data_IF_739726815408
#
_entry.id   IF_739726815408
#
_cell.length_a   1.000
_cell.length_b   1.000
_cell.length_c   1.000
_cell.angle_alpha   90.00
_cell.angle_beta   90.00
_cell.angle_gamma   90.00
#
_symmetry.space_group_name_H-M   'P 1'
#
loop_
_entity.id
_entity.type
_entity.pdbx_description
1 polymer ?
#
# COMPACT_ATOMS: atom_id res chain seq x y z
N UNK A 1 23.73 28.30 -12.21
CA UNK A 1 24.61 27.49 -13.17
C UNK A 1 25.39 28.03 -14.56
N UNK A 2 26.27 27.92 -13.66
CA UNK A 2 27.74 28.56 -14.87
C UNK A 2 27.74 27.97 -15.95
N UNK A 3 28.23 28.57 -17.30
CA UNK A 3 28.52 28.11 -18.59
C UNK A 3 29.36 26.88 -18.84
N UNK A 4 30.07 26.68 -17.84
CA UNK A 4 31.25 25.37 -17.69
C UNK A 4 30.01 24.31 -16.87
N UNK A 5 28.93 24.98 -16.00
CA UNK A 5 28.38 24.00 -15.44
C UNK A 5 27.68 23.53 -16.50
N UNK A 6 26.90 24.22 -17.29
CA UNK A 6 25.94 23.86 -18.46
C UNK A 6 26.70 22.95 -19.35
N UNK A 7 27.94 23.32 -19.95
CA UNK A 7 28.38 22.59 -20.97
C UNK A 7 28.57 20.97 -20.60
N UNK A 8 29.17 20.83 -19.15
CA UNK A 8 29.67 19.59 -18.17
C UNK A 8 28.07 18.39 -18.36
N UNK A 9 26.73 19.52 -17.64
CA UNK A 9 25.52 18.84 -17.83
C UNK A 9 25.21 18.36 -19.40
N UNK A 10 25.19 19.23 -19.97
CA UNK A 10 25.18 18.66 -21.94
C UNK A 10 26.21 17.29 -22.19
N UNK A 11 27.18 16.90 -22.10
CA UNK A 11 28.32 16.61 -22.16
C UNK A 11 27.69 14.50 -21.52
N UNK A 12 27.24 15.13 -19.95
CA UNK A 12 26.54 13.87 -18.88
C UNK A 12 25.72 13.32 -19.91
N UNK A 13 24.66 14.20 -20.39
CA UNK A 13 23.20 13.71 -21.29
C UNK A 13 24.28 13.15 -22.25
N UNK A 14 25.33 13.58 -23.14
CA UNK A 14 25.33 12.57 -24.29
C UNK A 14 26.06 11.39 -24.07
N UNK A 15 26.80 11.32 -22.77
CA UNK A 15 27.07 10.40 -22.63
C UNK A 15 26.42 9.40 -21.59
N UNK A 16 24.97 9.08 -21.41
CA UNK A 16 23.87 8.08 -21.20
C UNK A 16 23.14 7.89 -22.09
N UNK A 17 23.47 8.82 -23.19
CA UNK A 17 22.76 8.08 -24.54
C UNK A 17 23.70 8.27 -25.54
N UNK A 18 24.76 7.72 -25.24
CA UNK A 18 25.95 7.32 -26.35
C UNK A 18 25.39 6.43 -27.42
N UNK A 19 25.07 5.67 -27.39
CA UNK A 19 24.34 4.94 -28.25
C UNK A 19 23.89 5.13 -29.63
N UNK A 20 23.22 6.53 -28.89
CA UNK A 20 22.96 7.24 -30.02
C UNK A 20 23.42 8.66 -30.70
N UNK A 21 24.72 8.61 -30.56
CA UNK A 21 25.74 9.44 -30.44
C UNK A 21 24.80 11.05 -30.83
N UNK A 22 24.53 11.66 -29.89
CA UNK A 22 23.94 12.94 -29.85
C UNK A 22 25.01 14.29 -30.21
N UNK A 23 24.98 14.90 -31.19
CA UNK A 23 25.12 16.22 -31.21
C UNK A 23 24.92 17.01 -29.95
N UNK A 24 25.70 17.99 -29.54
CA UNK A 24 25.47 18.90 -28.38
C UNK A 24 23.67 19.39 -28.63
N UNK A 25 23.42 20.27 -29.92
CA UNK A 25 21.83 20.52 -29.93
C UNK A 25 20.69 19.47 -29.53
N UNK A 26 21.08 18.40 -29.61
CA UNK A 26 20.37 17.33 -29.76
C UNK A 26 20.37 17.08 -28.17
N UNK A 27 21.31 16.29 -27.52
CA UNK A 27 21.44 16.79 -25.47
C UNK A 27 21.31 18.14 -25.50
N UNK A 28 21.58 18.67 -25.56
CA UNK A 28 20.62 20.09 -25.00
C UNK A 28 19.22 20.30 -24.89
N UNK A 29 18.12 19.74 -26.09
CA UNK A 29 17.11 19.19 -26.23
C UNK A 29 16.29 18.30 -25.13
N UNK A 30 17.21 16.83 -24.75
CA UNK A 30 17.27 16.35 -23.96
C UNK A 30 17.47 16.37 -23.29
N UNK A 31 17.93 17.18 -22.65
CA UNK A 31 18.32 17.62 -21.25
C UNK A 31 17.61 18.45 -20.80
N UNK A 32 16.81 19.60 -21.58
CA UNK A 32 15.44 20.09 -21.19
C UNK A 32 14.21 19.11 -20.90
N UNK A 33 13.78 18.28 -21.59
CA UNK A 33 12.62 17.13 -21.41
C UNK A 33 13.17 16.42 -19.94
N UNK A 34 14.14 16.05 -19.51
CA UNK A 34 14.67 15.40 -18.17
C UNK A 34 14.35 16.40 -17.19
N UNK A 35 14.66 17.55 -17.20
CA UNK A 35 14.40 18.78 -16.06
C UNK A 35 12.71 18.72 -16.08
N UNK A 36 12.51 18.32 -17.38
CA UNK A 36 10.25 18.63 -16.69
C UNK A 36 9.92 17.45 -16.39
N UNK A 37 10.56 16.29 -16.43
CA UNK A 37 10.15 14.97 -16.00
C UNK A 37 10.56 14.71 -14.57
N UNK A 38 11.84 15.02 -14.35
CA UNK A 38 12.21 15.09 -13.10
C UNK A 38 12.09 16.18 -12.13
N UNK A 39 10.80 17.35 -12.41
CA UNK A 39 10.58 18.55 -11.68
C UNK A 39 10.05 17.76 -10.60
N UNK A 40 10.59 18.51 -9.22
CA UNK A 40 9.70 18.02 -8.12
C UNK A 40 8.01 18.19 -8.02
N UNK A 41 7.52 17.06 -7.98
CA UNK A 41 6.25 17.49 -7.94
C UNK A 41 5.82 16.18 -6.72
N UNK A 42 5.08 16.71 -5.77
CA UNK A 42 4.33 16.23 -4.62
C UNK A 42 3.18 15.43 -4.88
N UNK A 43 2.59 15.79 -6.16
CA UNK A 43 1.55 15.56 -6.26
C UNK A 43 1.73 14.57 -7.82
N UNK A 44 2.22 14.30 -8.84
CA UNK A 44 2.19 14.44 -10.00
C UNK A 44 3.50 13.55 -9.82
N UNK A 45 3.53 12.13 -10.21
CA UNK A 45 4.78 11.76 -10.44
C UNK A 45 4.18 10.30 -11.99
N UNK A 46 4.98 10.78 -12.80
CA UNK A 46 5.57 9.62 -13.85
C UNK A 46 5.24 8.15 -13.33
N UNK A 47 4.52 7.11 -14.04
CA UNK A 47 4.79 5.77 -14.08
C UNK A 47 5.93 5.46 -14.89
N UNK A 48 6.48 4.53 -14.88
CA UNK A 48 7.19 3.93 -15.37
C UNK A 48 7.12 4.18 -17.41
N UNK A 49 5.40 3.65 -17.14
CA UNK A 49 5.24 3.43 -18.40
C UNK A 49 4.92 4.42 -19.38
N UNK A 50 4.66 5.39 -18.44
CA UNK A 50 4.36 6.85 -18.70
C UNK A 50 5.88 7.26 -18.74
N UNK A 51 6.96 7.16 -18.43
CA UNK A 51 8.03 7.54 -18.94
C UNK A 51 8.97 7.14 -20.19
N UNK A 52 8.63 6.26 -20.22
CA UNK A 52 8.56 5.55 -21.61
C UNK A 52 7.88 5.97 -22.77
N UNK A 53 6.63 5.83 -22.74
CA UNK A 53 5.74 7.18 -23.48
C UNK A 53 6.55 7.81 -23.49
N UNK A 54 5.96 9.17 -22.49
CA UNK A 54 6.68 10.27 -22.88
C UNK A 54 8.42 10.94 -23.49
N UNK A 55 9.26 9.70 -22.89
CA UNK A 55 10.82 9.64 -23.75
C UNK A 55 10.55 9.17 -25.10
N UNK A 56 9.64 8.57 -25.15
CA UNK A 56 9.10 8.12 -27.09
C UNK A 56 8.74 9.75 -27.98
N UNK A 57 7.72 10.12 -27.05
CA UNK A 57 7.21 11.32 -27.67
C UNK A 57 8.67 12.52 -27.91
N UNK A 58 9.45 12.40 -27.08
CA UNK A 58 10.29 13.74 -27.14
C UNK A 58 11.68 13.16 -28.31
N UNK A 59 11.79 11.92 -28.18
CA UNK A 59 12.91 11.59 -29.03
C UNK A 59 12.81 11.56 -30.26
N UNK A 60 11.29 11.06 -30.62
CA UNK A 60 11.41 11.63 -32.04
C UNK A 60 11.05 12.73 -32.77
N UNK A 61 10.78 14.11 -32.07
CA UNK A 61 11.52 15.33 -32.14
C UNK A 61 12.63 15.73 -32.15
N UNK A 62 13.21 15.14 -31.50
CA UNK A 62 15.14 15.56 -31.72
C UNK A 62 16.18 14.89 -32.56
N UNK A 63 15.85 13.38 -32.38
CA UNK A 63 16.79 12.23 -33.15
C UNK A 63 16.56 12.38 -35.07
N UNK A 64 17.48 12.09 -35.39
CA UNK A 64 17.18 11.90 -36.83
C UNK A 64 17.01 10.30 -37.33
N UNK A 65 16.37 9.83 -38.50
CA UNK A 65 16.13 9.02 -38.67
C UNK A 65 16.83 7.47 -38.30
N UNK A 66 18.26 7.79 -38.69
CA UNK A 66 19.42 6.84 -37.95
C UNK A 66 19.47 6.56 -36.67
N UNK A 67 18.93 7.86 -35.56
CA UNK A 67 19.25 7.71 -34.55
C UNK A 67 17.92 6.95 -33.94
N UNK A 68 16.53 7.82 -34.46
CA UNK A 68 15.85 7.36 -33.85
C UNK A 68 15.49 5.21 -34.04
N UNK A 69 15.87 4.54 -35.21
CA UNK A 69 15.97 3.57 -35.42
C UNK A 69 16.59 2.61 -34.14
N UNK A 70 18.15 3.49 -33.71
CA UNK A 70 17.91 2.78 -33.19
C UNK A 70 17.87 2.60 -31.57
N UNK A 71 17.28 4.29 -31.21
CA UNK A 71 16.41 3.99 -29.86
C UNK A 71 15.26 3.15 -29.76
N UNK A 72 14.32 3.83 -31.18
CA UNK A 72 13.58 2.56 -30.91
C UNK A 72 13.53 1.18 -30.54
N UNK A 73 14.73 0.43 -31.39
CA UNK A 73 15.30 -0.65 -30.60
C UNK A 73 15.35 -0.70 -29.30
N UNK A 74 16.51 -0.15 -28.93
CA UNK A 74 16.62 -0.09 -27.14
C UNK A 74 15.65 -0.08 -26.56
N UNK A 75 14.23 1.00 -26.64
CA UNK A 75 13.44 1.56 -25.82
C UNK A 75 12.42 -0.38 -26.12
N UNK A 76 12.37 -0.65 -26.95
CA UNK A 76 11.42 -1.90 -27.36
C UNK A 76 12.00 -2.48 -26.25
N UNK A 77 13.61 -3.64 -26.22
CA UNK A 77 14.06 -4.14 -25.31
C UNK A 77 13.90 -3.62 -23.95
N UNK A 78 14.04 -2.40 -24.02
CA UNK A 78 13.68 -2.13 -22.44
C UNK A 78 12.79 -2.37 -22.10
N UNK A 79 11.47 -1.75 -22.55
CA UNK A 79 9.93 -2.20 -22.34
C UNK A 79 10.22 -3.96 -21.67
N UNK A 80 10.68 -5.08 -22.88
CA UNK A 80 10.58 -6.42 -22.76
C UNK A 80 10.98 -6.38 -21.27
N UNK A 81 12.04 -6.36 -21.06
CA UNK A 81 13.53 -6.11 -19.92
C UNK A 81 12.53 -5.32 -18.73
N UNK A 82 11.55 -4.99 -18.75
CA UNK A 82 10.98 -4.17 -17.52
C UNK A 82 9.38 -4.82 -17.60
N UNK A 83 8.87 -5.53 -18.63
CA UNK A 83 7.96 -6.53 -18.46
C UNK A 83 8.66 -7.90 -17.71
N UNK A 84 9.42 -8.74 -17.95
CA UNK A 84 10.23 -9.84 -17.57
C UNK A 84 10.77 -9.47 -16.54
N UNK A 85 11.21 -8.24 -15.90
CA UNK A 85 11.39 -7.79 -14.57
C UNK A 85 10.47 -8.22 -13.39
N UNK A 86 8.79 -7.20 -13.79
CA UNK A 86 7.35 -7.13 -13.05
C UNK A 86 7.11 -8.64 -13.38
N UNK A 87 7.23 -9.73 -14.38
CA UNK A 87 6.60 -10.89 -13.92
C UNK A 87 7.80 -12.25 -13.43
N UNK A 88 8.79 -11.29 -12.97
CA UNK A 88 9.88 -12.38 -11.68
C UNK A 88 9.17 -12.08 -10.41
N UNK A 89 9.38 -10.52 -10.34
CA UNK A 89 9.09 -10.45 -9.26
C UNK A 89 7.74 -10.36 -8.62
N UNK A 90 7.14 -10.91 -9.49
CA UNK A 90 5.50 -11.10 -8.99
C UNK A 90 5.31 -12.54 -8.46
N UNK A 91 6.30 -13.46 -8.64
CA UNK A 91 6.31 -14.77 -8.48
C UNK A 91 6.45 -14.85 -6.60
N UNK A 92 7.65 -13.67 -6.49
CA UNK A 92 8.17 -13.38 -4.84
C UNK A 92 6.60 -13.48 -4.36
N UNK A 93 5.03 -12.80 -4.77
CA UNK A 93 4.01 -12.75 -4.41
C UNK A 93 3.32 -14.00 -3.47
N UNK A 94 3.71 -14.75 -4.13
CA UNK A 94 2.66 -16.22 -3.95
C UNK A 94 3.03 -16.33 -2.03
N UNK A 95 4.37 -16.40 -1.91
CA UNK A 95 4.34 -16.18 -0.02
C UNK A 95 3.32 -15.48 0.81
N UNK A 96 3.40 -14.40 0.18
CA UNK A 96 2.49 -13.17 0.60
C UNK A 96 0.91 -13.57 0.32
N UNK A 97 0.36 -13.93 -0.73
CA UNK A 97 -0.68 -14.85 -1.12
C UNK A 97 -1.02 -15.80 0.47
N UNK A 98 -0.16 -16.86 -0.12
CA UNK A 98 -0.48 -17.68 1.31
C UNK A 98 -0.67 -17.49 3.18
N UNK A 99 0.52 -16.37 2.98
CA UNK A 99 0.20 -15.87 4.14
C UNK A 99 -0.82 -14.89 4.81
N UNK A 100 -1.74 -14.23 3.89
CA UNK A 100 -2.76 -13.18 4.04
C UNK A 100 -4.33 -14.03 4.11
N UNK A 101 -3.95 -15.16 3.58
CA UNK A 101 -4.76 -15.83 3.41
C UNK A 101 -5.07 -16.83 4.52
N UNK A 102 -3.97 -17.26 5.36
CA UNK A 102 -3.62 -17.96 6.32
C UNK A 102 -4.29 -17.23 7.58
N UNK A 103 -3.97 -15.81 7.32
CA UNK A 103 -4.46 -14.84 8.23
C UNK A 103 -5.71 -14.44 8.37
N UNK A 104 -6.68 -14.53 7.38
CA UNK A 104 -7.68 -14.60 7.15
C UNK A 104 -8.68 -15.42 7.42
N UNK A 105 -8.03 -16.81 7.29
CA UNK A 105 -9.05 -18.38 8.17
C UNK A 105 -8.69 -17.98 9.55
N UNK A 106 -7.83 -18.06 9.82
CA UNK A 106 -7.40 -18.17 11.50
C UNK A 106 -8.63 -17.04 11.93
N UNK A 107 -8.49 -16.31 11.63
CA UNK A 107 -9.67 -14.81 12.12
C UNK A 107 -11.04 -15.58 11.98
N UNK A 108 -11.38 -15.83 10.72
CA UNK A 108 -12.74 -16.53 10.92
C UNK A 108 -13.39 -17.49 10.89
N UNK A 109 -11.74 -18.29 11.36
CA UNK A 109 -12.73 -19.68 11.58
C UNK A 109 -12.23 -19.62 13.69
N UNK A 110 -11.62 -18.42 14.27
CA UNK A 110 -10.68 -18.65 15.88
C UNK A 110 -10.82 -17.29 16.70
N UNK A 111 -10.98 -16.14 15.89
CA UNK A 111 -11.19 -15.35 16.48
C UNK A 111 -12.17 -14.45 16.82
N UNK A 112 -13.23 -14.51 15.41
CA UNK A 112 -14.31 -14.14 15.08
C UNK A 112 -15.28 -14.71 16.13
N UNK A 113 -15.00 -16.28 15.64
CA UNK A 113 -15.94 -16.79 16.84
C UNK A 113 -16.28 -16.84 18.23
N UNK A 114 -14.98 -16.73 18.70
CA UNK A 114 -14.59 -16.64 20.17
C UNK A 114 -14.60 -15.03 20.68
N UNK A 115 -14.74 -14.20 20.02
CA UNK A 115 -14.96 -12.77 20.12
C UNK A 115 -16.54 -12.58 19.98
N UNK A 116 -17.41 -13.62 18.99
CA UNK A 116 -18.85 -13.32 19.20
C UNK A 116 -19.14 -14.15 20.54
N UNK A 117 -18.79 -15.41 20.90
CA UNK A 117 -19.35 -16.36 22.41
C UNK A 117 -18.80 -14.84 23.58
N UNK A 118 -17.94 -14.49 23.85
CA UNK A 118 -17.36 -13.38 24.61
C UNK A 118 -18.59 -12.32 24.91
N UNK A 119 -19.86 -12.61 23.88
CA UNK A 119 -20.69 -11.53 24.26
C UNK A 119 -19.91 -10.10 24.19
N UNK A 120 -19.18 -9.83 23.08
CA UNK A 120 -18.43 -8.60 23.06
C UNK A 120 -19.61 -7.38 22.66
N UNK A 121 -20.59 -8.06 21.48
CA UNK A 121 -21.95 -7.12 21.88
C UNK A 121 -22.26 -6.24 22.96
N UNK A 122 -21.90 -6.88 23.83
CA UNK A 122 -22.57 -6.28 25.20
C UNK A 122 -21.66 -5.34 25.85
N UNK A 123 -21.11 -5.03 25.71
CA UNK A 123 -20.61 -3.67 26.60
C UNK A 123 -21.17 -2.39 25.56
N UNK A 124 -22.10 -2.65 24.91
CA UNK A 124 -23.48 -1.48 24.49
C UNK A 124 -23.67 -0.38 25.42
N UNK A 125 -23.73 -0.56 26.77
CA UNK A 125 -24.68 0.12 28.08
C UNK A 125 -23.56 1.95 27.86
N UNK A 126 -22.19 1.70 27.85
CA UNK A 126 -21.59 2.78 27.84
C UNK A 126 -21.15 3.66 25.91
N UNK A 127 -21.28 2.25 25.10
CA UNK A 127 -21.31 2.54 23.89
C UNK A 127 -22.75 3.09 23.10
N UNK A 128 -23.61 3.00 23.88
CA UNK A 128 -25.26 3.20 23.52
C UNK A 128 -25.23 4.76 23.55
N UNK A 129 -25.08 5.61 24.26
CA UNK A 129 -25.13 7.00 24.25
C UNK A 129 -23.71 7.52 23.26
N UNK A 130 -23.10 6.99 22.99
CA UNK A 130 -22.44 7.54 21.76
C UNK A 130 -22.54 6.62 20.11
N UNK A 131 -23.40 6.00 20.40
CA UNK A 131 -23.69 4.84 18.78
C UNK A 131 -23.35 5.65 17.71
N UNK A 132 -23.91 7.05 18.04
CA UNK A 132 -24.18 7.27 16.47
C UNK A 132 -22.63 8.10 16.05
N UNK A 133 -21.66 8.32 17.10
CA UNK A 133 -20.09 8.66 17.17
C UNK A 133 -19.86 7.28 15.88
N UNK A 134 -19.79 6.33 16.98
CA UNK A 134 -19.44 4.84 16.70
C UNK A 134 -19.88 4.76 14.82
N UNK A 135 -20.75 4.70 14.61
CA UNK A 135 -21.72 4.54 13.63
C UNK A 135 -20.73 5.53 12.74
N UNK A 136 -20.90 6.75 13.09
CA UNK A 136 -20.10 7.55 12.22
C UNK A 136 -18.27 6.83 11.43
N UNK A 137 -17.68 6.89 12.72
CA UNK A 137 -16.31 6.81 13.01
C UNK A 137 -16.08 5.08 11.86
N UNK A 138 -16.90 4.45 12.54
CA UNK A 138 -17.06 2.76 11.24
C UNK A 138 -17.56 3.21 9.89
N UNK A 139 -18.71 3.99 9.66
CA UNK A 139 -19.08 4.67 7.90
C UNK A 139 -17.56 5.15 7.42
N UNK A 140 -16.53 5.89 8.19
CA UNK A 140 -15.33 6.62 7.99
C UNK A 140 -14.94 5.14 7.57
N UNK A 141 -14.60 4.57 8.20
CA UNK A 141 -13.72 3.26 8.11
C UNK A 141 -14.08 2.42 6.84
N UNK A 142 -14.85 2.68 6.67
CA UNK A 142 -15.73 1.79 5.69
C UNK A 142 -14.97 2.63 4.30
N UNK A 143 -15.34 3.80 4.05
CA UNK A 143 -14.89 4.52 3.28
C UNK A 143 -13.45 4.71 2.55
N UNK A 144 -12.69 4.26 3.99
CA UNK A 144 -11.23 4.49 3.56
C UNK A 144 -10.85 3.32 3.03
N UNK A 145 -11.64 2.11 3.82
CA UNK A 145 -11.24 0.60 3.07
C UNK A 145 -11.50 0.74 1.82
N UNK A 146 -12.94 1.13 1.09
CA UNK A 146 -13.04 1.27 -0.35
C UNK A 146 -12.07 2.26 -0.86
N UNK A 147 -11.73 3.63 -0.81
CA UNK A 147 -10.59 4.63 -1.64
C UNK A 147 -9.22 3.69 -1.58
N UNK A 148 -9.26 2.60 -0.20
CA UNK A 148 -7.85 1.32 -0.52
C UNK A 148 -7.98 0.86 -1.10
N UNK A 149 -9.34 0.13 -1.39
CA UNK A 149 -8.99 -1.15 -2.43
C UNK A 149 -9.16 -0.32 -4.06
N UNK A 150 -9.79 1.06 -4.48
CA UNK A 150 -9.63 1.71 -5.61
C UNK A 150 -8.17 2.22 -6.19
N UNK A 151 -7.70 2.64 -4.78
CA UNK A 151 -5.94 3.09 -4.98
C UNK A 151 -5.49 1.88 -5.11
N UNK A 152 -5.22 0.42 -5.01
CA UNK A 152 -4.54 -0.51 -4.55
C UNK A 152 -4.76 -1.22 -6.58
N UNK A 153 -6.20 -0.98 -6.90
CA UNK A 153 -6.40 -1.76 -8.46
C UNK A 153 -6.04 -0.37 -9.24
N UNK A 154 -6.25 0.66 -9.30
CA UNK A 154 -5.89 1.66 -10.06
C UNK A 154 -4.38 2.08 -9.98
N UNK A 155 -3.28 1.59 -8.91
CA UNK A 155 -2.15 1.67 -9.31
C UNK A 155 -1.39 0.53 -9.69
N UNK A 156 -2.47 -0.75 -9.27
CA UNK A 156 -1.92 -2.04 -10.01
C UNK A 156 -1.65 -1.55 -11.74
N UNK A 157 -3.00 -1.14 -12.16
CA UNK A 157 -3.07 -0.94 -14.30
C UNK A 157 -2.36 -0.20 -13.88
N UNK A 158 -2.25 1.02 -13.60
CA UNK A 158 -0.99 2.06 -14.19
C UNK A 158 0.43 1.75 -14.21
N UNK A 159 0.95 1.36 -12.67
CA UNK A 159 2.34 0.41 -12.81
C UNK A 159 2.41 -0.83 -12.94
N UNK A 160 1.99 -1.85 -12.97
CA UNK A 160 2.28 -3.11 -12.85
C UNK A 160 1.51 -3.87 -14.80
N UNK A 161 -0.02 -2.90 -15.15
CA UNK A 161 -0.75 -3.58 -15.85
C UNK A 161 -1.39 -4.89 -15.81
N UNK A 162 -0.90 -5.75 -16.96
CA UNK A 162 -1.00 -7.49 -16.43
C UNK A 162 -0.10 -8.26 -15.74
N UNK A 163 1.10 -7.66 -15.97
CA UNK A 163 2.28 -8.46 -15.49
C UNK A 163 2.68 -8.85 -14.26
N UNK A 164 1.57 -8.31 -13.34
CA UNK A 164 1.86 -8.82 -11.78
C UNK A 164 0.73 -9.12 -11.00
N UNK A 165 -0.48 -9.68 -11.76
CA UNK A 165 -1.66 -10.52 -11.09
C UNK A 165 -1.61 -10.80 -9.25
N UNK A 166 -0.07 -11.49 -9.35
CA UNK A 166 -0.23 -12.42 -7.63
C UNK A 166 0.43 -10.75 -7.06
N UNK A 167 0.92 -10.12 -7.04
CA UNK A 167 0.62 -8.66 -6.51
C UNK A 167 -0.74 -8.20 -5.97
N UNK A 168 -1.49 -7.78 -7.38
CA UNK A 168 -2.71 -7.27 -6.92
C UNK A 168 -3.90 -8.19 -6.10
N UNK A 169 -3.24 -9.49 -6.49
CA UNK A 169 -4.23 -11.07 -5.39
C UNK A 169 -3.37 -10.28 -3.63
N UNK A 170 -2.69 -10.76 -3.57
CA UNK A 170 -1.68 -9.95 -2.36
C UNK A 170 -2.12 -9.12 -1.94
N UNK A 171 -2.74 -7.71 -2.37
CA UNK A 171 -3.04 -6.20 -1.88
C UNK A 171 -4.13 -6.33 -1.92
N UNK A 172 -5.02 -7.42 -2.30
CA UNK A 172 -6.49 -7.47 -2.28
C UNK A 172 -6.66 -8.38 -0.96
N UNK A 173 -6.11 -9.11 -0.73
CA UNK A 173 -6.23 -10.08 -0.09
C UNK A 173 -5.76 -9.18 1.60
N UNK A 174 -4.94 -8.52 1.45
CA UNK A 174 -4.35 -7.78 2.73
C UNK A 174 -5.37 -6.74 2.61
N UNK A 175 -6.29 -6.08 2.06
CA UNK A 175 -7.43 -5.25 2.32
C UNK A 175 -8.99 -5.96 2.81
N UNK A 176 -8.71 -7.45 2.50
CA UNK A 176 -9.71 -8.45 2.75
C UNK A 176 -9.59 -8.54 4.21
N UNK A 177 -8.40 -8.87 4.64
CA UNK A 177 -7.80 -8.87 6.19
C UNK A 177 -8.30 -7.00 6.93
N UNK A 178 -8.28 -6.54 6.56
CA UNK A 178 -8.45 -5.37 6.82
C UNK A 178 -10.03 -4.81 7.06
N UNK A 179 -10.69 -5.43 6.42
CA UNK A 179 -12.29 -5.93 6.71
C UNK A 179 -12.90 -6.50 7.57
N UNK A 180 -11.72 -7.07 8.54
CA UNK A 180 -11.98 -8.27 9.40
C UNK A 180 -11.72 -8.01 10.57
N UNK A 181 -10.19 -6.87 10.76
CA UNK A 181 -9.29 -6.80 12.19
C UNK A 181 -9.02 -5.07 11.47
N UNK A 182 -9.50 -4.31 11.77
CA UNK A 182 -9.36 -2.98 11.79
C UNK A 182 -7.76 -2.29 11.88
N UNK A 183 -7.64 -1.99 11.14
CA UNK A 183 -5.66 -1.59 10.97
C UNK A 183 -5.64 -0.18 11.72
N UNK A 184 -6.08 0.28 12.36
CA UNK A 184 -6.43 1.81 13.41
C UNK A 184 -4.96 2.62 13.07
N UNK A 185 -3.88 2.79 13.29
CA UNK A 185 -2.90 3.33 12.72
C UNK A 185 -2.92 3.63 11.32
N UNK A 186 -3.07 3.02 10.89
CA UNK A 186 -3.08 3.09 8.57
C UNK A 186 -4.52 4.46 8.78
N UNK A 187 -5.33 3.85 9.37
CA UNK A 187 -6.52 4.73 9.37
C UNK A 187 -6.38 6.39 9.69
N UNK A 188 -5.74 6.19 10.64
CA UNK A 188 -5.60 6.92 11.70
C UNK A 188 -4.46 8.16 10.51
N UNK A 189 -3.57 7.28 9.65
CA UNK A 189 -2.77 8.54 9.41
C UNK A 189 -3.93 9.48 7.89
N UNK A 190 -5.19 8.50 7.56
CA UNK A 190 -5.71 8.97 6.45
C UNK A 190 -6.77 10.07 6.59
N UNK A 191 -7.12 10.26 8.11
CA UNK A 191 -8.08 10.50 8.81
C UNK A 191 -8.14 12.14 8.35
N UNK A 192 -9.54 13.00 7.91
CA UNK A 192 -9.67 14.32 7.69
C UNK A 192 -10.03 14.53 9.56
N UNK A 193 -10.05 15.89 9.42
CA UNK A 193 -9.97 16.72 11.29
C UNK A 193 -11.40 16.04 11.34
N UNK A 194 -12.56 16.25 10.90
CA UNK A 194 -13.74 15.69 11.66
C UNK A 194 -13.56 14.56 12.39
N UNK A 195 -13.35 13.71 11.62
CA UNK A 195 -12.53 12.52 12.14
C UNK A 195 -11.84 11.58 12.81
N UNK A 196 -10.83 13.05 12.81
CA UNK A 196 -10.00 12.79 13.81
C UNK A 196 -10.14 13.27 15.22
N UNK A 197 -11.29 14.47 15.48
CA UNK A 197 -11.90 14.63 16.65
C UNK A 197 -12.55 13.74 17.06
N UNK A 198 -13.60 13.02 15.97
CA UNK A 198 -14.31 12.05 16.55
C UNK A 198 -13.68 10.73 17.01
N UNK A 199 -12.61 10.69 16.39
CA UNK A 199 -11.80 9.24 17.22
C UNK A 199 -11.15 9.69 18.62
N UNK A 200 -10.34 10.93 18.68
CA UNK A 200 -9.89 11.49 19.94
C UNK A 200 -10.97 11.29 20.92
N UNK A 201 -12.16 11.64 20.49
CA UNK A 201 -13.27 11.48 21.73
C UNK A 201 -13.80 10.77 21.94
N UNK A 202 -13.91 9.51 21.29
CA UNK A 202 -14.18 8.05 21.62
C UNK A 202 -13.18 7.08 22.48
N UNK A 203 -11.74 8.02 21.78
CA UNK A 203 -10.43 7.14 23.09
C UNK A 203 -10.21 7.72 24.14
N UNK A 204 -10.64 8.98 24.54
CA UNK A 204 -10.97 9.39 25.38
C UNK A 204 -12.38 8.90 26.69
N UNK A 205 -13.17 8.64 26.06
CA UNK A 205 -14.41 8.06 26.84
C UNK A 205 -14.30 6.64 27.11
N UNK A 206 -13.37 5.92 26.27
CA UNK A 206 -13.20 3.82 26.27
C UNK A 206 -11.47 4.33 26.73
N UNK A 207 -11.41 5.41 27.55
CA UNK A 207 -9.73 5.48 28.61
C UNK A 207 -9.65 4.66 29.23
N UNK A 208 -11.05 4.00 30.14
CA UNK A 208 -11.06 2.75 30.52
C UNK A 208 -11.64 1.89 29.79
N UNK A 209 -11.03 0.43 29.62
CA UNK A 209 -11.33 -0.93 29.15
C UNK A 209 -11.78 -1.73 30.88
N UNK A 210 -12.83 -2.40 30.59
CA UNK A 210 -13.01 -3.38 31.83
C UNK A 210 -12.00 -4.44 31.63
N UNK A 211 -11.71 -4.60 32.87
CA UNK A 211 -10.61 -5.53 33.07
C UNK A 211 -10.47 -7.06 32.75
N UNK A 212 -12.05 -7.20 32.15
CA UNK A 212 -12.23 -8.86 31.48
C UNK A 212 -11.85 -8.70 30.11
N UNK A 213 -12.53 -7.12 29.28
CA UNK A 213 -12.05 -7.10 28.03
C UNK A 213 -10.89 -7.33 28.06
N UNK A 214 -10.07 -6.57 28.75
CA UNK A 214 -8.34 -6.23 28.60
C UNK A 214 -7.66 -7.59 28.40
N UNK A 215 -8.14 -8.68 29.77
CA UNK A 215 -8.04 -10.16 29.75
C UNK A 215 -8.12 -10.50 28.35
N UNK A 216 -9.45 -10.59 27.59
CA UNK A 216 -9.77 -11.55 26.32
C UNK A 216 -8.87 -10.65 25.50
N UNK A 217 -8.75 -8.98 25.32
CA UNK A 217 -7.77 -8.79 24.09
C UNK A 217 -6.36 -9.19 24.73
N UNK A 218 -6.07 -9.41 25.32
CA UNK A 218 -4.39 -9.74 25.86
C UNK A 218 -4.86 -11.34 25.77
N UNK A 219 -5.27 -12.43 26.11
CA UNK A 219 -5.18 -13.63 25.46
C UNK A 219 -5.64 -13.32 23.89
N UNK A 220 -6.20 -13.17 23.22
CA UNK A 220 -6.47 -13.39 22.00
C UNK A 220 -4.88 -12.64 21.29
N UNK A 221 -4.57 -11.72 21.87
CA UNK A 221 -3.64 -10.80 21.31
C UNK A 221 -2.15 -11.96 21.74
N UNK A 222 -1.98 -12.43 22.40
CA UNK A 222 -1.12 -13.56 22.63
C UNK A 222 -1.27 -14.74 21.60
N UNK A 223 -2.29 -15.44 21.57
CA UNK A 223 -2.33 -16.41 20.68
C UNK A 223 -2.44 -16.03 19.19
N UNK A 224 -3.13 -14.46 18.92
CA UNK A 224 -2.46 -14.21 17.73
C UNK A 224 -0.83 -13.95 17.23
N UNK A 225 -0.12 -13.33 18.58
CA UNK A 225 1.25 -13.13 18.58
C UNK A 225 1.87 -14.54 17.90
N UNK A 226 1.60 -15.87 18.81
CA UNK A 226 1.99 -17.04 18.62
C UNK A 226 1.53 -17.13 16.99
N UNK A 227 0.38 -17.27 16.81
CA UNK A 227 0.10 -17.76 15.43
C UNK A 227 0.50 -16.99 14.18
N UNK A 228 0.60 -16.09 14.26
CA UNK A 228 1.41 -14.71 13.24
C UNK A 228 2.90 -14.98 13.07
N UNK A 229 3.85 -15.45 13.94
CA UNK A 229 5.00 -15.80 14.17
C UNK A 229 5.08 -17.20 13.32
N UNK A 230 4.53 -17.82 13.69
CA UNK A 230 4.58 -19.34 13.28
C UNK A 230 4.43 -19.24 12.08
N UNK A 231 3.60 -18.65 10.88
CA UNK A 231 2.84 -18.60 9.80
C UNK A 231 3.99 -17.79 9.38
N UNK A 232 4.67 -16.79 9.72
CA UNK A 232 5.53 -15.56 9.42
C UNK A 232 7.07 -16.06 8.74
N UNK A 233 7.27 -16.94 10.35
CA UNK A 233 8.35 -18.19 9.85
C UNK A 233 8.11 -19.42 8.86
N UNK A 234 6.97 -19.87 8.29
CA UNK A 234 7.09 -20.67 7.64
C UNK A 234 6.47 -19.91 5.99
N UNK A 235 6.57 -18.92 5.90
CA UNK A 235 6.49 -18.50 4.67
C UNK A 235 7.64 -17.48 4.08
N UNK A 236 8.36 -16.69 5.17
CA UNK A 236 9.73 -15.69 4.83
C UNK A 236 10.51 -16.52 5.86
N UNK A 237 10.81 -17.21 6.36
CA UNK A 237 11.56 -17.88 7.46
C UNK A 237 11.86 -17.57 8.56
N UNK A 238 12.57 -17.86 9.91
CA UNK A 238 13.45 -16.95 10.95
C UNK A 238 14.25 -15.93 10.75
N UNK A 239 13.68 -14.45 10.49
CA UNK A 239 14.30 -12.93 10.19
C UNK A 239 14.64 -12.81 11.86
N UNK A 240 15.74 -12.96 12.31
CA UNK A 240 16.61 -11.93 12.92
C UNK A 240 16.68 -10.47 13.03
N UNK A 241 15.90 -10.07 11.92
CA UNK A 241 16.44 -9.30 11.13
C UNK A 241 15.26 -8.44 10.18
N UNK A 242 14.25 -7.45 10.47
CA UNK A 242 13.31 -6.05 10.10
C UNK A 242 12.34 -6.72 9.92
N UNK A 243 11.67 -7.40 9.31
CA UNK A 243 10.39 -8.00 9.65
C UNK A 243 9.44 -8.75 11.21
N UNK A 244 9.82 -7.19 12.32
CA UNK A 244 9.05 -7.31 13.37
C UNK A 244 8.03 -6.59 12.31
N UNK A 245 6.73 -7.35 12.86
CA UNK A 245 5.33 -6.91 12.94
C UNK A 245 5.77 -5.93 14.08
N UNK A 246 6.28 -4.74 14.03
CA UNK A 246 6.36 -4.46 15.49
C UNK A 246 4.50 -4.10 15.02
N UNK A 247 3.63 -4.40 16.43
CA UNK A 247 2.69 -4.29 16.66
C UNK A 247 3.25 -2.66 17.22
N UNK A 248 2.23 -2.25 16.48
CA UNK A 248 2.32 -0.59 15.89
C UNK A 248 2.92 0.07 17.32
N UNK A 249 4.08 0.71 17.07
CA UNK A 249 4.94 1.22 17.97
C UNK A 249 4.28 2.38 18.93
N UNK A 250 2.78 2.72 18.23
CA UNK A 250 1.53 3.67 18.68
C UNK A 250 1.08 2.85 19.99
N UNK A 251 0.78 3.77 21.17
CA UNK A 251 -0.20 3.24 22.40
C UNK A 251 -0.90 2.17 22.08
N UNK A 252 -0.67 0.94 22.53
CA UNK A 252 -0.80 -0.28 22.47
C UNK A 252 -2.86 -0.20 23.11
N UNK A 253 -3.02 0.10 23.91
CA UNK A 253 -4.39 0.53 24.57
C UNK A 253 -4.92 1.17 23.48
N UNK A 254 -4.51 2.66 22.84
CA UNK A 254 -5.08 3.48 21.87
C UNK A 254 -5.58 2.33 20.63
N UNK A 255 -4.88 1.16 20.30
CA UNK A 255 -4.90 0.48 19.01
C UNK A 255 -5.77 -1.02 19.60
N UNK A 256 -5.99 -1.03 20.73
CA UNK A 256 -6.98 -2.26 21.43
C UNK A 256 -8.82 -1.57 21.72
N UNK A 257 -8.67 -0.13 21.53
CA UNK A 257 -10.12 0.31 21.88
C UNK A 257 -10.24 0.74 20.47
N UNK A 258 -9.57 1.30 19.79
CA UNK A 258 -10.06 1.49 18.35
C UNK A 258 -10.27 -0.02 17.51
N UNK A 259 -9.33 -1.19 17.88
CA UNK A 259 -10.12 -2.16 17.41
C UNK A 259 -11.37 -2.58 17.61
N UNK A 260 -11.89 -2.51 19.02
CA UNK A 260 -13.11 -2.79 19.59
C UNK A 260 -14.06 -1.54 18.88
N UNK A 261 -13.73 -0.44 18.70
CA UNK A 261 -14.89 0.68 18.18
C UNK A 261 -15.34 0.44 16.74
N UNK A 262 -14.13 -0.21 15.86
CA UNK A 262 -14.07 -0.48 14.64
C UNK A 262 -14.44 -1.75 14.32
N UNK A 263 -14.27 -2.77 15.05
CA UNK A 263 -14.72 -4.20 14.80
C UNK A 263 -16.12 -4.21 14.36
N UNK A 264 -16.55 -4.45 12.88
CA UNK A 264 -17.70 -4.56 12.44
C UNK A 264 -17.97 -6.51 11.73
N UNK A 265 -19.12 -6.85 12.77
CA UNK A 265 -19.54 -8.38 12.92
C UNK A 265 -19.57 -8.38 11.03
N UNK A 266 -20.35 -7.04 10.54
CA UNK A 266 -20.66 -7.64 9.04
C UNK A 266 -19.39 -7.18 7.87
N UNK A 267 -18.25 -7.59 8.65
CA UNK A 267 -17.08 -7.01 7.62
C UNK A 267 -17.06 -6.15 7.05
N UNK A 268 -18.17 -5.23 6.93
CA UNK A 268 -18.03 -3.66 6.31
C UNK A 268 -18.83 -4.04 4.80
N UNK A 269 -19.44 -5.14 5.54
CA UNK A 269 -19.92 -5.92 3.60
C UNK A 269 -19.25 -6.52 2.80
N UNK A 270 -18.17 -7.17 3.06
CA UNK A 270 -17.15 -8.02 2.01
C UNK A 270 -17.91 -9.03 1.93
N UNK A 271 -18.07 -8.93 0.46
CA UNK A 271 -18.43 -10.25 -0.27
C UNK A 271 -17.23 -11.05 -0.96
N UNK A 272 -17.68 -12.41 -1.17
CA UNK A 272 -16.59 -13.33 -1.46
C UNK A 272 -16.24 -12.75 -3.17
N UNK A 273 -17.10 -12.70 -3.34
CA UNK A 273 -17.75 -12.24 -5.29
C UNK A 273 -16.81 -11.07 -5.44
N UNK A 274 -16.20 -10.39 -4.48
CA UNK A 274 -15.44 -9.27 -4.72
C UNK A 274 -13.99 -9.35 -5.24
N UNK A 275 -13.65 -10.43 -5.96
CA UNK A 275 -12.79 -11.28 -6.43
C UNK A 275 -12.58 -11.48 -7.96
#
# INVERSE_FOLDING_TARGET
MTSEEYNYTIRLVQDRHYFLKLTFKQAEKVFRFEQQRDAPSGEHTFSQWEEYDYMLDNFQKILDEKQLKKFLTWHRKKIKDYESFLIESDRKQTKNIKYYTGLIRYFQERFLPAFEKENFALHVSSLSEEWTKVEYLRAEYKKFLVHLKAGQIIGHYRHSRLFQPNTLKAALLRNKYYHIIPQFPYFKGKMDEPTKVMASFLLRKFDHIPEEHAQFFNHQAESLESFTKELQSKYFGTSKGWITIKGSTGNIKENQIMQMVLMDKGMYGWKETDF
#
